data_IF_310455328155
#
_entry.id   IF_310455328155
#
_cell.length_a   1.000
_cell.length_b   1.000
_cell.length_c   1.000
_cell.angle_alpha   90.00
_cell.angle_beta   90.00
_cell.angle_gamma   90.00
#
_symmetry.space_group_name_H-M   'P 1'
#
loop_
_entity.id
_entity.type
_entity.pdbx_description
1 polymer ?
#
# COMPACT_ATOMS: atom_id res chain seq x y z
N UNK A 1 -9.46 -10.42 -0.82
CA UNK A 1 -8.62 -10.84 0.20
C UNK A 1 -8.39 -9.63 0.96
N UNK A 2 -9.21 -9.64 2.80
CA UNK A 2 -9.18 -8.60 3.24
C UNK A 2 -7.53 -8.12 4.02
N UNK A 3 -7.30 -7.31 4.66
CA UNK A 3 -6.03 -6.59 5.41
C UNK A 3 -5.83 -7.54 6.34
N UNK A 4 -6.24 -8.60 7.37
CA UNK A 4 -6.37 -9.59 8.03
C UNK A 4 -5.92 -10.64 7.08
N UNK A 5 -6.22 -11.26 6.55
CA UNK A 5 -5.36 -12.61 5.70
C UNK A 5 -4.58 -12.28 5.21
N UNK A 6 -4.24 -10.99 4.80
CA UNK A 6 -2.85 -10.78 3.74
C UNK A 6 -1.67 -10.44 4.79
N UNK A 7 -2.57 -10.00 5.87
CA UNK A 7 -1.12 -9.61 7.22
C UNK A 7 -0.96 -11.02 7.48
N UNK A 8 -2.11 -11.82 8.09
CA UNK A 8 -1.74 -13.28 8.09
C UNK A 8 -0.58 -14.09 7.74
N UNK A 9 -0.78 -13.95 6.28
CA UNK A 9 -0.65 -14.81 5.10
C UNK A 9 0.60 -14.37 4.99
N UNK A 10 1.14 -12.86 5.15
CA UNK A 10 2.71 -12.12 5.10
C UNK A 10 3.28 -12.77 6.71
N UNK A 11 3.19 -13.01 7.91
CA UNK A 11 3.86 -13.60 8.83
C UNK A 11 3.33 -14.74 9.21
N UNK A 12 3.38 -15.77 8.55
CA UNK A 12 3.15 -17.01 8.24
C UNK A 12 4.37 -17.07 7.19
N UNK A 13 4.42 -16.56 6.06
CA UNK A 13 5.35 -16.67 5.10
C UNK A 13 6.77 -16.30 5.10
N UNK A 14 6.44 -15.19 6.16
CA UNK A 14 7.89 -14.38 6.89
C UNK A 14 8.51 -15.51 7.42
N UNK A 15 7.82 -16.06 8.36
CA UNK A 15 8.49 -16.88 9.55
C UNK A 15 9.14 -18.42 8.60
N UNK A 16 8.16 -18.90 7.58
CA UNK A 16 8.69 -20.06 6.54
C UNK A 16 10.18 -19.44 5.80
N UNK A 17 10.57 -18.28 5.60
CA UNK A 17 11.57 -17.43 4.53
C UNK A 17 12.79 -16.83 5.44
N UNK A 18 12.39 -17.20 6.86
CA UNK A 18 13.42 -16.78 7.75
C UNK A 18 13.96 -15.64 7.60
N UNK A 19 12.68 -14.69 7.09
CA UNK A 19 12.78 -13.27 7.35
C UNK A 19 12.79 -12.43 8.81
N UNK A 20 13.55 -11.47 9.47
CA UNK A 20 13.81 -11.26 10.47
C UNK A 20 12.18 -10.38 10.62
N UNK A 21 12.13 -10.64 12.14
CA UNK A 21 10.57 -10.32 12.48
C UNK A 21 10.22 -8.82 11.68
N UNK A 22 11.15 -8.38 12.55
CA UNK A 22 10.35 -6.44 11.75
C UNK A 22 9.97 -6.24 10.74
N UNK A 23 10.95 -6.40 9.55
CA UNK A 23 10.93 -6.64 8.07
C UNK A 23 9.81 -6.81 7.53
N UNK A 24 9.14 -8.59 8.16
CA UNK A 24 8.44 -9.44 7.71
C UNK A 24 6.96 -8.70 8.05
N UNK A 25 7.08 -8.80 9.37
CA UNK A 25 5.59 -7.29 9.69
C UNK A 25 5.74 -6.46 8.97
N UNK A 26 6.09 -5.42 8.87
CA UNK A 26 6.63 -4.36 8.27
C UNK A 26 6.02 -4.42 6.41
N UNK A 27 6.56 -5.36 5.40
CA UNK A 27 6.37 -5.68 4.10
C UNK A 27 4.93 -6.27 4.39
N UNK A 28 4.78 -6.95 5.42
CA UNK A 28 2.94 -7.69 5.30
C UNK A 28 2.45 -6.46 5.33
N UNK A 29 2.07 -5.74 6.25
CA UNK A 29 1.52 -4.32 6.57
C UNK A 29 1.77 -3.60 5.61
N UNK A 30 2.75 -3.03 4.31
CA UNK A 30 2.95 -2.21 3.47
C UNK A 30 1.96 -3.10 1.97
N UNK A 31 2.16 -4.18 2.09
CA UNK A 31 1.26 -5.20 1.30
C UNK A 31 -0.42 -5.44 1.64
N UNK A 32 -0.64 -5.23 2.22
CA UNK A 32 -1.98 -5.12 2.91
C UNK A 32 -2.67 -3.93 2.62
N UNK A 33 -2.42 -2.92 3.18
CA UNK A 33 -2.52 -1.58 3.27
C UNK A 33 -2.27 -0.26 1.95
N UNK A 34 -1.52 0.03 2.38
CA UNK A 34 -0.96 1.30 1.42
C UNK A 34 0.35 1.33 1.33
N UNK A 35 1.02 0.17 1.44
CA UNK A 35 2.75 0.89 1.07
C UNK A 35 3.60 1.47 2.26
N UNK A 36 3.93 2.39 1.66
CA UNK A 36 5.15 3.09 2.40
C UNK A 36 4.49 3.87 3.80
N UNK A 37 3.10 4.58 3.72
CA UNK A 37 2.69 4.92 4.33
C UNK A 37 1.98 3.89 5.94
N UNK A 38 1.67 2.94 5.31
CA UNK A 38 1.54 1.94 6.42
C UNK A 38 3.11 1.56 7.40
N UNK A 39 4.17 1.32 6.54
CA UNK A 39 5.11 0.95 6.92
C UNK A 39 5.76 2.27 7.78
N UNK A 40 5.54 3.39 7.61
CA UNK A 40 5.88 4.92 7.73
C UNK A 40 4.93 4.59 9.70
N UNK A 41 3.53 4.50 9.37
CA UNK A 41 3.23 4.79 10.37
C UNK A 41 3.25 3.25 11.62
N UNK A 42 3.27 2.04 11.33
CA UNK A 42 3.70 0.99 12.01
C UNK A 42 5.30 0.42 12.74
N UNK A 43 6.56 1.72 12.05
CA UNK A 43 7.62 1.39 12.19
C UNK A 43 8.39 1.76 13.67
N UNK A 44 7.43 3.20 14.01
CA UNK A 44 7.73 3.37 15.51
C UNK A 44 6.63 3.00 16.36
N UNK A 45 6.02 2.38 16.07
CA UNK A 45 5.51 1.24 16.98
C UNK A 45 6.01 -0.07 17.09
N UNK A 46 6.78 -0.75 16.39
CA UNK A 46 7.48 -1.72 15.79
C UNK A 46 8.88 -1.47 16.43
N UNK A 47 9.11 0.02 16.62
CA UNK A 47 10.58 0.23 17.29
C UNK A 47 11.41 -0.30 16.11
N UNK A 48 10.88 -0.46 15.22
CA UNK A 48 11.82 -0.44 13.90
C UNK A 48 12.90 -0.02 13.61
N UNK A 49 14.25 -0.16 13.63
CA UNK A 49 15.73 0.40 13.32
C UNK A 49 15.57 0.72 11.39
N UNK A 50 16.43 2.19 11.16
CA UNK A 50 16.31 2.55 9.93
C UNK A 50 16.19 1.98 9.11
N UNK A 51 17.38 0.52 9.37
CA UNK A 51 17.97 -0.49 8.27
C UNK A 51 16.67 -1.25 7.61
N UNK A 52 15.86 -1.85 8.73
CA UNK A 52 14.37 -2.68 8.26
C UNK A 52 13.37 -1.89 8.22
N UNK A 53 13.61 -0.71 8.12
CA UNK A 53 12.01 0.15 8.05
C UNK A 53 12.93 0.51 6.41
N UNK A 54 14.09 0.80 5.83
CA UNK A 54 14.62 0.69 4.34
C UNK A 54 14.54 -0.41 3.52
N UNK A 55 14.37 -1.46 4.16
CA UNK A 55 14.72 -2.92 3.78
C UNK A 55 13.10 -3.03 3.12
N UNK A 56 12.12 -2.91 4.22
CA UNK A 56 10.71 -3.15 3.38
C UNK A 56 9.92 -1.83 2.62
N UNK A 57 10.34 -0.64 2.85
CA UNK A 57 10.27 0.31 1.76
C UNK A 57 10.94 0.24 0.39
N UNK A 58 12.17 -0.49 0.75
CA UNK A 58 12.44 -0.72 -0.45
C UNK A 58 11.99 -2.13 -1.49
N UNK A 59 11.75 -2.74 -0.20
CA UNK A 59 10.81 -4.37 -1.20
C UNK A 59 9.72 -4.13 -1.36
N UNK A 60 8.79 -3.09 -1.15
CA UNK A 60 7.36 -2.44 -1.15
C UNK A 60 7.25 -1.64 -2.83
N UNK A 61 8.55 -0.72 -3.11
CA UNK A 61 8.90 0.24 -3.77
C UNK A 61 9.27 -0.42 -5.29
N UNK A 62 9.74 -1.82 -5.06
CA UNK A 62 10.15 -2.11 -6.14
C UNK A 62 9.46 -3.27 -6.84
N UNK A 63 8.93 -3.66 -5.74
CA UNK A 63 7.15 -4.55 -6.60
C UNK A 63 6.21 -3.43 -7.02
N UNK A 64 6.38 -2.30 -6.46
CA UNK A 64 5.14 -1.51 -6.85
C UNK A 64 5.79 -0.64 -8.68
N UNK A 65 6.81 -0.65 -8.40
CA UNK A 65 7.84 -0.65 -9.90
C UNK A 65 7.06 -1.79 -11.18
N UNK A 66 7.57 -2.62 -10.81
CA UNK A 66 7.16 -3.90 -11.57
C UNK A 66 5.59 -3.70 -11.44
N UNK A 67 4.85 -3.41 -10.90
CA UNK A 67 3.17 -3.36 -10.85
C UNK A 67 2.66 -2.20 -12.33
N UNK A 68 3.42 -1.39 -11.98
CA UNK A 68 3.43 -0.48 -13.02
C UNK A 68 3.18 -0.72 -14.70
N UNK A 69 3.95 -1.73 -14.75
CA UNK A 69 4.38 -2.38 -16.07
C UNK A 69 3.54 -4.16 -16.37
N UNK A 70 3.37 -4.49 -14.95
CA UNK A 70 2.87 -5.90 -15.19
C UNK A 70 1.20 -5.81 -15.31
N UNK A 71 0.69 -4.86 -14.08
CA UNK A 71 -0.65 -4.89 -14.52
C UNK A 71 -1.17 -4.42 -15.34
N UNK A 72 -0.67 -3.41 -15.72
CA UNK A 72 -1.75 -2.71 -17.48
C UNK A 72 -1.53 -4.23 -18.42
N UNK A 73 0.00 -4.93 -18.21
CA UNK A 73 -0.33 -5.91 -19.70
C UNK A 73 -0.89 -6.74 -19.40
N UNK A 74 -1.05 -7.43 -18.56
CA UNK A 74 -1.64 -8.54 -17.62
C UNK A 74 -3.41 -8.57 -17.79
N UNK A 75 -3.46 -7.18 -17.34
CA UNK A 75 -5.21 -6.60 -17.54
C UNK A 75 -5.83 -6.63 -18.99
N UNK A 76 -5.07 -6.08 -20.04
CA UNK A 76 -5.52 -6.18 -21.53
C UNK A 76 -5.20 -7.93 -21.62
N UNK A 77 -4.11 -8.42 -21.84
CA UNK A 77 -4.19 -9.89 -22.17
C UNK A 77 -5.07 -10.75 -21.61
N UNK A 78 -5.64 -10.35 -20.37
CA UNK A 78 -7.20 -10.89 -20.18
C UNK A 78 -8.18 -10.36 -20.28
N UNK A 79 -8.48 -9.20 -21.00
CA UNK A 79 -9.45 -8.40 -21.36
C UNK A 79 -10.17 -7.94 -20.37
N UNK A 80 -9.94 -7.70 -18.98
CA UNK A 80 -10.38 -7.02 -18.42
C UNK A 80 -11.13 -5.70 -18.33
N UNK A 81 -12.46 -5.25 -17.94
CA UNK A 81 -13.41 -4.38 -17.93
C UNK A 81 -12.61 -3.08 -17.19
N UNK A 82 -12.88 -2.25 -17.20
CA UNK A 82 -11.89 -0.65 -16.54
C UNK A 82 -12.08 -1.00 -15.15
N UNK A 83 -13.86 -1.14 -15.02
CA UNK A 83 -14.26 -1.24 -13.07
C UNK A 83 -13.45 -2.75 -12.54
N UNK A 84 -13.12 -3.67 -13.21
CA UNK A 84 -12.83 -5.31 -12.59
C UNK A 84 -11.14 -4.92 -12.76
N UNK A 85 -10.14 -4.29 -13.70
CA UNK A 85 -9.07 -3.71 -13.59
C UNK A 85 -8.90 -2.71 -11.98
N UNK A 86 -9.89 -1.52 -12.19
CA UNK A 86 -9.59 -0.61 -11.14
C UNK A 86 -9.59 -1.34 -9.65
N UNK A 87 -10.55 -2.60 -9.64
CA UNK A 87 -10.51 -3.05 -7.94
C UNK A 87 -9.22 -4.10 -8.12
N UNK A 88 -8.99 -4.48 -9.06
CA UNK A 88 -8.06 -5.43 -9.00
C UNK A 88 -6.37 -4.71 -8.80
N UNK A 89 -6.44 -3.88 -9.45
CA UNK A 89 -5.24 -3.11 -9.27
C UNK A 89 -4.97 -2.38 -7.62
N UNK A 90 -6.29 -2.13 -7.44
CA UNK A 90 -6.67 -1.19 -5.83
C UNK A 90 -6.06 -2.73 -4.68
N UNK A 91 -6.73 -3.63 -5.11
CA UNK A 91 -6.38 -4.21 -4.41
C UNK A 91 -4.99 -5.73 -3.91
N UNK A 92 -4.22 -5.35 -5.08
CA UNK A 92 -3.02 -6.56 -4.81
C UNK A 92 -2.59 -5.20 -5.39
N UNK A 93 -2.14 -4.33 -5.82
CA UNK A 93 -0.54 -3.34 -5.78
C UNK A 93 -0.88 -2.30 -4.41
N UNK A 94 0.86 -2.43 -4.31
CA UNK A 94 0.74 -2.08 -2.36
C UNK A 94 0.72 -0.61 -2.31
N UNK A 95 1.18 0.57 -2.80
CA UNK A 95 0.78 1.78 -2.88
C UNK A 95 -0.64 2.49 -4.00
N UNK A 96 -0.94 3.60 -3.28
CA UNK A 96 -1.61 4.36 -3.86
C UNK A 96 -1.19 5.15 -5.60
N UNK A 97 -0.07 5.45 -5.51
CA UNK A 97 0.74 6.25 -6.75
C UNK A 97 0.52 5.17 -7.75
N UNK A 98 1.24 4.43 -7.45
CA UNK A 98 1.37 3.44 -8.12
C UNK A 98 -0.42 2.38 -9.10
N UNK A 99 -1.12 2.56 -8.19
CA UNK A 99 -2.55 2.36 -8.49
C UNK A 99 -2.73 2.79 -9.47
N UNK A 100 -2.68 4.17 -9.35
CA UNK A 100 -3.20 5.51 -9.93
C UNK A 100 -2.62 5.16 -11.27
N UNK A 101 -1.26 5.22 -11.32
CA UNK A 101 -0.44 5.47 -12.63
C UNK A 101 -0.87 3.84 -13.13
N UNK A 102 -1.14 2.81 -12.80
CA UNK A 102 -1.14 1.32 -13.67
C UNK A 102 -2.95 2.05 -14.18
N UNK A 103 -4.04 2.53 -13.21
CA UNK A 103 -5.11 2.70 -13.66
C UNK A 103 -5.25 4.00 -14.60
N UNK A 104 -4.64 4.89 -14.85
CA UNK A 104 -4.48 5.87 -15.90
C UNK A 104 -4.61 5.08 -16.74
N UNK A 105 -3.71 4.05 -17.14
CA UNK A 105 -3.65 3.45 -18.34
C UNK A 105 -4.98 2.53 -19.15
N UNK A 106 -5.67 2.63 -18.13
CA UNK A 106 -7.06 1.30 -18.30
C UNK A 106 -8.21 2.61 -18.59
N UNK A 107 -8.03 4.10 -18.48
CA UNK A 107 -9.34 4.72 -18.33
C UNK A 107 -9.81 5.55 -17.27
N UNK A 108 -10.75 5.86 -17.51
CA UNK A 108 -10.95 6.91 -16.86
C UNK A 108 -11.80 6.15 -15.24
N UNK A 109 -12.91 5.35 -15.47
CA UNK A 109 -13.67 4.69 -14.50
C UNK A 109 -12.43 3.54 -13.42
N UNK A 110 -11.24 3.06 -14.33
CA UNK A 110 -10.26 2.63 -13.74
C UNK A 110 -9.71 3.19 -12.68
N UNK A 111 -9.40 4.61 -12.90
CA UNK A 111 -8.34 5.11 -12.23
C UNK A 111 -9.41 5.43 -11.04
N UNK A 112 -10.93 6.06 -11.20
CA UNK A 112 -12.21 6.36 -10.21
C UNK A 112 -11.85 4.98 -9.65
N UNK A 113 -12.51 4.09 -9.44
CA UNK A 113 -12.77 2.76 -8.83
C UNK A 113 -11.16 2.36 -8.07
N UNK A 114 -10.51 2.33 -8.84
CA UNK A 114 -8.42 1.70 -7.91
C UNK A 114 -8.39 2.81 -7.44
N UNK A 115 -8.69 4.69 -7.46
CA UNK A 115 -8.12 5.40 -6.74
C UNK A 115 -9.09 5.39 -4.88
N UNK A 116 -10.36 5.50 -5.42
CA UNK A 116 -11.28 5.07 -4.63
C UNK A 116 -10.66 4.19 -3.64
N UNK A 117 -10.91 2.89 -4.14
CA UNK A 117 -10.87 1.29 -3.28
C UNK A 117 -9.31 1.46 -2.66
N UNK A 118 -8.70 1.71 -3.17
CA UNK A 118 -7.05 2.20 -2.30
C UNK A 118 -7.17 3.02 -1.02
N UNK A 119 -7.79 4.54 -1.22
CA UNK A 119 -7.65 5.16 -0.19
C UNK A 119 -8.59 4.44 0.62
N UNK A 120 -9.55 3.96 0.63
CA UNK A 120 -10.81 3.46 1.46
C UNK A 120 -9.90 2.39 2.18
N UNK A 121 -8.90 1.77 1.64
CA UNK A 121 -8.14 0.65 2.56
C UNK A 121 -7.08 1.25 3.42
N UNK A 122 -6.47 2.70 2.61
CA UNK A 122 -5.65 3.01 3.71
C UNK A 122 -6.13 3.63 4.70
N UNK A 123 -7.77 3.85 5.25
CA UNK A 123 -8.06 3.99 6.41
C UNK A 123 -7.96 3.45 7.42
N UNK A 124 -7.37 1.60 7.27
CA UNK A 124 -7.40 0.53 8.09
C UNK A 124 -5.80 1.17 8.57
N UNK A 125 -5.00 2.19 7.94
CA UNK A 125 -3.55 2.41 9.40
C UNK A 125 -3.99 2.83 10.13
N UNK A 126 -5.07 3.79 10.99
CA UNK A 126 -5.64 3.64 11.92
C UNK A 126 -6.04 2.84 13.00
N UNK A 127 -6.70 1.96 12.85
CA UNK A 127 -6.81 1.23 13.42
C UNK A 127 -6.20 -0.24 13.55
N UNK A 128 -5.64 -0.66 12.51
CA UNK A 128 -4.47 -1.22 12.53
C UNK A 128 -3.10 -0.93 13.32
N UNK A 129 -2.66 0.47 13.30
CA UNK A 129 -1.59 1.03 14.05
C UNK A 129 -1.43 1.06 15.50
N UNK A 130 -3.13 1.00 16.14
CA UNK A 130 -3.80 1.17 17.47
C UNK A 130 -3.90 0.13 18.15
N UNK A 131 -4.38 -0.82 17.35
CA UNK A 131 -4.05 -2.41 17.86
C UNK A 131 -2.39 -2.87 17.47
N UNK A 132 -1.79 -2.72 16.89
CA UNK A 132 -0.19 -2.73 16.97
C UNK A 132 0.42 -2.61 18.23
N UNK A 133 0.09 -1.06 18.54
CA UNK A 133 0.29 -0.23 19.86
C UNK A 133 -0.07 -0.56 21.03
N UNK A 134 -1.62 -1.50 21.06
CA UNK A 134 -1.88 -2.01 22.19
C UNK A 134 -1.01 -3.49 22.45
N UNK A 135 -0.62 -3.86 21.49
CA UNK A 135 -0.49 -5.67 21.35
C UNK A 135 0.76 -5.27 22.21
N UNK A 136 1.98 -4.32 21.69
CA UNK A 136 3.32 -4.07 21.86
C UNK A 136 3.46 -3.69 23.11
N UNK A 137 2.47 -2.55 23.54
CA UNK A 137 2.49 -2.15 25.12
C UNK A 137 2.08 -3.54 26.11
N UNK A 138 1.34 -4.17 26.12
CA UNK A 138 1.08 -5.44 26.26
C UNK A 138 1.77 -6.45 26.20
N UNK A 139 3.23 -6.42 26.22
CA UNK A 139 4.29 -7.72 25.83
C UNK A 139 5.41 -6.59 26.66
N UNK A 140 5.63 -5.17 26.84
CA UNK A 140 6.55 -4.95 27.20
C UNK A 140 5.96 -4.55 28.41
N UNK A 141 6.69 -5.16 29.66
CA UNK A 141 6.58 -4.66 31.26
C UNK A 141 6.60 -3.51 31.29
N UNK A 142 6.24 -2.74 32.42
CA UNK A 142 5.30 -1.11 32.48
C UNK A 142 6.19 -0.40 32.69
N UNK A 143 7.93 -0.44 32.56
CA UNK A 143 8.78 0.65 32.79
C UNK A 143 9.10 0.99 31.29
N UNK A 144 9.11 0.67 30.59
CA UNK A 144 9.19 1.63 28.94
C UNK A 144 7.77 2.00 28.51
N UNK A 145 8.21 3.56 28.50
CA UNK A 145 7.00 4.41 27.96
C UNK A 145 5.90 4.21 27.19
N UNK A 146 4.85 4.22 27.09
CA UNK A 146 3.90 3.43 25.56
C UNK A 146 4.76 4.61 24.07
N UNK A 147 5.28 3.64 23.38
CA UNK A 147 5.61 3.99 22.03
C UNK A 147 4.82 5.29 21.36
N UNK A 148 4.80 6.50 21.34
CA UNK A 148 3.77 7.18 20.49
C UNK A 148 3.69 7.05 19.44
N UNK A 149 2.46 6.36 19.09
CA UNK A 149 2.07 5.95 17.69
C UNK A 149 1.43 7.46 17.05
N UNK A 150 2.81 7.16 15.65
CA UNK A 150 2.19 8.74 15.46
C UNK A 150 0.46 8.84 14.41
N UNK A 151 0.25 9.96 14.92
CA UNK A 151 -0.82 9.86 14.53
C UNK A 151 -1.15 10.13 13.05
N UNK A 152 -2.06 9.33 12.26
CA UNK A 152 -1.58 9.59 10.46
C UNK A 152 -2.48 10.55 9.99
N UNK A 153 -2.61 12.24 10.46
CA UNK A 153 -2.88 13.38 10.52
C UNK A 153 -3.39 13.36 8.79
N UNK A 154 -2.63 12.67 7.91
CA UNK A 154 -2.72 12.56 6.67
C UNK A 154 -4.44 12.08 6.41
N UNK A 155 -4.92 11.40 6.83
CA UNK A 155 -6.29 10.41 6.96
C UNK A 155 -7.59 11.38 7.21
N UNK A 156 -7.04 12.44 8.62
CA UNK A 156 -8.07 13.29 8.68
C UNK A 156 -7.92 14.42 7.77
N UNK A 157 -7.10 15.14 7.05
CA UNK A 157 -7.04 15.48 6.22
C UNK A 157 -7.59 15.41 5.04
N UNK A 158 -7.42 14.16 4.54
CA UNK A 158 -8.23 13.40 3.58
C UNK A 158 -10.05 13.07 3.51
N UNK A 159 -10.52 12.72 4.63
CA UNK A 159 -11.59 12.48 4.69
C UNK A 159 -12.23 13.95 5.25
N UNK A 160 -11.55 15.17 5.65
CA UNK A 160 -12.11 16.29 5.48
C UNK A 160 -11.97 17.30 4.38
N UNK A 161 -11.19 17.00 3.24
CA UNK A 161 -11.35 17.46 1.98
C UNK A 161 -12.17 16.69 1.17
N UNK A 162 -12.41 15.69 1.77
CA UNK A 162 -13.31 14.44 1.03
C UNK A 162 -14.96 15.27 0.83
N UNK A 163 -14.79 15.41 2.29
CA UNK A 163 -16.10 15.65 3.02
C UNK A 163 -16.78 17.07 2.17
N UNK A 164 -15.29 18.53 2.49
CA UNK A 164 -15.82 19.34 1.75
C UNK A 164 -16.39 19.93 0.36
N UNK A 165 -15.34 18.97 -0.76
CA UNK A 165 -15.58 18.67 -1.73
C UNK A 165 -17.40 18.11 -2.45
N UNK A 166 -17.56 17.39 -1.38
CA UNK A 166 -18.70 16.04 -1.61
C UNK A 166 -20.08 17.28 -1.23
N UNK A 167 -19.73 17.81 0.08
CA UNK A 167 -20.87 18.90 0.20
C UNK A 167 -20.81 20.35 0.01
N UNK A 168 -19.78 20.58 -0.31
CA UNK A 168 -19.99 21.72 -0.94
C UNK A 168 -19.67 21.60 -2.35
N UNK A 169 -20.79 22.12 -3.09
CA UNK A 169 -20.42 22.24 -4.65
C UNK A 169 -19.50 23.12 -5.21
N UNK A 170 -19.51 24.50 -4.79
CA UNK A 170 -18.91 25.75 -4.88
C UNK A 170 -17.66 25.16 -4.68
N UNK A 171 -16.84 24.23 -3.92
CA UNK A 171 -15.76 23.83 -3.97
C UNK A 171 -15.29 23.77 -5.21
N UNK A 172 -16.09 22.50 -5.86
CA UNK A 172 -15.27 21.82 -7.31
C UNK A 172 -15.02 21.80 -8.00
N UNK A 173 -14.88 23.00 -8.49
CA UNK A 173 -14.17 23.67 -9.71
C UNK A 173 -12.95 23.79 -8.77
N UNK A 174 -12.43 24.28 -7.95
CA UNK A 174 -11.06 24.44 -6.82
C UNK A 174 -10.65 23.23 -6.76
N UNK A 175 -11.27 22.21 -6.62
CA UNK A 175 -11.04 20.66 -6.34
C UNK A 175 -10.62 19.47 -7.89
N UNK A 176 -10.94 20.15 -8.21
CA UNK A 176 -9.93 19.89 -10.13
C UNK A 176 -9.26 20.21 -10.10
N UNK A 177 -8.43 21.67 -9.76
CA UNK A 177 -7.57 22.40 -10.54
C UNK A 177 -6.47 21.47 -9.32
N UNK A 178 -6.96 21.55 -8.24
CA UNK A 178 -5.86 20.53 -6.72
C UNK A 178 -5.70 19.52 -7.41
N UNK A 179 -6.79 18.68 -7.83
CA UNK A 179 -6.79 17.34 -8.50
C UNK A 179 -5.58 16.87 -9.32
N UNK A 180 -5.63 18.19 -10.12
CA UNK A 180 -4.68 18.10 -11.25
C UNK A 180 -3.44 18.45 -11.05
N UNK A 181 -3.52 19.36 -9.93
CA UNK A 181 -1.57 19.21 -9.72
C UNK A 181 -1.28 18.07 -8.63
N UNK A 182 -1.80 17.79 -7.84
CA UNK A 182 -1.52 16.51 -7.29
C UNK A 182 -1.37 15.42 -8.05
N UNK A 183 -1.95 15.31 -9.30
CA UNK A 183 -1.27 14.52 -10.21
C UNK A 183 -0.08 14.36 -10.84
N UNK A 184 0.20 15.47 -10.89
CA UNK A 184 1.58 16.05 -11.76
C UNK A 184 2.55 16.07 -10.29
N UNK A 185 2.13 16.48 -9.51
CA UNK A 185 2.88 16.19 -8.52
C UNK A 185 3.37 14.41 -7.67
N UNK A 186 2.45 13.89 -8.36
CA UNK A 186 2.17 12.34 -8.17
C UNK A 186 2.96 11.64 -9.30
N UNK A 187 3.19 12.08 -10.50
CA UNK A 187 4.53 11.55 -11.29
C UNK A 187 5.63 11.95 -11.31
N UNK A 188 5.57 13.40 -10.65
CA UNK A 188 7.21 13.79 -10.41
C UNK A 188 8.01 12.49 -9.19
N UNK A 189 6.88 12.24 -7.96
CA UNK A 189 7.20 11.40 -7.13
C UNK A 189 8.11 10.06 -7.38
N UNK A 190 6.62 9.77 -8.18
CA UNK A 190 7.07 8.26 -8.48
C UNK A 190 8.45 8.16 -9.72
N UNK A 191 8.61 9.12 -10.26
CA UNK A 191 9.86 9.84 -10.98
C UNK A 191 11.37 9.59 -10.42
N UNK A 192 11.34 10.79 -9.10
CA UNK A 192 12.21 10.67 -8.36
C UNK A 192 12.46 9.76 -7.12
N UNK A 193 11.36 8.55 -6.62
CA UNK A 193 11.75 7.59 -6.36
C UNK A 193 11.69 6.42 -7.26
N UNK A 194 12.06 6.32 -8.24
CA UNK A 194 12.83 5.93 -9.72
C UNK A 194 14.36 5.97 -9.83
N UNK A 195 14.93 7.37 -9.20
CA UNK A 195 16.07 7.33 -9.12
C UNK A 195 16.50 7.31 -7.86
N UNK A 196 15.99 6.79 -6.82
CA UNK A 196 16.50 6.89 -5.55
C UNK A 196 17.01 5.13 -5.84
N UNK A 197 16.50 4.70 -6.95
CA UNK A 197 16.84 2.72 -6.48
C UNK A 197 18.45 3.00 -7.24
N UNK A 198 19.36 3.06 -6.26
CA UNK A 198 20.62 2.15 -6.81
C UNK A 198 20.91 0.86 -6.83
N UNK A 199 22.05 0.21 -7.30
CA UNK A 199 22.42 -1.12 -7.04
C UNK A 199 22.48 -1.34 -5.65
N UNK A 200 23.28 -0.64 -5.13
CA UNK A 200 23.36 -0.38 -3.66
C UNK A 200 21.93 -0.45 -2.73
N UNK A 201 21.11 0.74 -2.96
CA UNK A 201 19.74 0.10 -2.05
C UNK A 201 19.50 -0.94 -2.33
N UNK A 202 19.21 -1.78 -3.99
CA UNK A 202 19.24 -3.48 -3.70
C UNK A 202 19.76 -4.65 -2.96
N UNK A 203 21.30 -4.12 -3.18
CA UNK A 203 21.81 -4.56 -2.41
C UNK A 203 21.63 -5.25 -1.10
N UNK A 204 21.40 -3.89 -0.33
CA UNK A 204 20.81 -3.64 1.33
C UNK A 204 19.45 -4.41 1.87
N UNK A 205 18.79 -4.35 0.51
CA UNK A 205 17.19 -5.28 0.58
C UNK A 205 17.79 -7.10 1.06
N UNK A 206 18.55 -7.29 0.17
CA UNK A 206 18.48 -8.58 0.41
C UNK A 206 17.59 -9.77 -0.12
N UNK A 207 17.53 -11.04 -0.66
CA UNK A 207 16.74 -11.40 -1.40
C UNK A 207 15.43 -12.15 -0.79
N UNK A 208 15.58 -12.13 0.31
CA UNK A 208 14.70 -12.47 1.47
C UNK A 208 13.82 -11.65 1.73
N UNK A 209 13.52 -10.55 2.09
CA UNK A 209 12.40 -10.06 2.09
C UNK A 209 11.93 -9.45 0.79
N UNK A 210 12.65 -9.26 0.25
CA UNK A 210 11.96 -9.62 -1.88
C UNK A 210 11.29 -10.75 -2.11
N UNK A 211 11.79 -11.76 -1.61
CA UNK A 211 10.94 -13.52 -2.19
C UNK A 211 9.99 -12.99 -1.40
N UNK A 212 9.93 -12.72 0.30
CA UNK A 212 8.90 -12.64 0.65
C UNK A 212 7.76 -11.99 0.25
N UNK A 213 7.62 -10.07 -0.15
CA UNK A 213 7.08 -9.42 -0.83
C UNK A 213 6.73 -9.55 -2.00
N UNK A 214 7.56 -10.67 -2.56
CA UNK A 214 6.92 -11.13 -4.29
C UNK A 214 5.87 -12.10 -4.05
N UNK A 215 6.41 -13.45 -3.34
CA UNK A 215 5.22 -14.17 -3.26
C UNK A 215 3.69 -13.90 -2.21
N UNK A 216 4.10 -12.76 -1.22
CA UNK A 216 2.96 -12.83 -0.83
C UNK A 216 2.01 -12.07 -1.97
N UNK A 217 2.89 -10.86 -2.64
CA UNK A 217 2.46 -10.01 -3.83
C UNK A 217 1.27 -10.97 -4.52
N UNK A 218 1.88 -12.02 -5.51
CA UNK A 218 1.52 -13.10 -6.55
C UNK A 218 0.32 -13.76 -5.86
N UNK A 219 0.08 -14.42 -4.13
CA UNK A 219 -0.71 -14.69 -3.56
C UNK A 219 -1.89 -13.91 -3.62
N UNK A 220 -1.88 -12.44 -3.40
CA UNK A 220 -2.97 -11.65 -2.71
C UNK A 220 -3.30 -11.50 -4.54
N UNK A 221 -2.43 -11.27 -5.78
CA UNK A 221 -2.96 -10.87 -6.91
C UNK A 221 -3.71 -11.76 -7.65
N UNK A 222 -3.31 -13.27 -7.76
CA UNK A 222 -3.98 -14.17 -8.14
C UNK A 222 -5.44 -14.46 -7.43
N UNK A 223 -5.60 -14.56 -6.35
CA UNK A 223 -6.40 -14.51 -5.45
C UNK A 223 -7.49 -13.40 -5.71
N UNK A 224 -6.93 -12.03 -5.23
CA UNK A 224 -8.14 -11.45 -5.66
C UNK A 224 -8.25 -11.01 -7.29
N UNK A 225 -7.63 -11.85 -8.17
CA UNK A 225 -7.95 -11.18 -9.61
C UNK A 225 -9.15 -12.69 -10.19
N UNK A 226 -8.83 -13.86 -9.41
CA UNK A 226 -9.99 -14.78 -9.12
C UNK A 226 -11.35 -14.71 -8.40
N UNK A 227 -11.16 -14.28 -7.65
CA UNK A 227 -12.23 -13.56 -7.04
C UNK A 227 -13.25 -12.45 -7.64
N UNK A 228 -12.21 -11.92 -8.25
CA UNK A 228 -13.09 -10.92 -9.30
C UNK A 228 -13.63 -11.48 -10.59
N UNK A 229 -12.72 -12.44 -11.03
CA UNK A 229 -13.36 -13.29 -12.26
C UNK A 229 -14.68 -14.53 -11.88
N UNK A 230 -14.43 -14.83 -10.56
CA UNK A 230 -15.60 -15.64 -9.98
C UNK A 230 -16.83 -14.79 -9.90
N UNK A 231 -16.73 -13.49 -9.83
CA UNK A 231 -17.76 -12.40 -9.66
C UNK A 231 -18.10 -12.08 -7.87
N UNK A 232 -17.23 -12.69 -6.81
CA UNK A 232 -16.94 -13.04 -5.42
C UNK A 232 -17.18 -11.08 -5.06
N UNK A 233 -16.43 -10.32 -5.79
CA UNK A 233 -16.29 -9.62 -5.80
C UNK A 233 -16.62 -8.59 -6.77
N UNK A 234 -17.56 -7.10 -6.57
CA UNK A 234 -17.86 -6.03 -7.15
C UNK A 234 -17.63 -4.80 -7.07
#
# INVERSE_FOLDING_TARGET
>A
MGITLTVSLGLLLGRWLAVKGTPAVLVSLGTAICGGSAIAAAAPVLQADEADTGVALATVFLLNAAALLIFPWVGHLLSLDPRAFGLWSALAIHDTSSVVGAAATFGPEALLVGTTTKLARALWIVPVTLALGFWMSRRQDQETRPAKAKRPWFILGFLAAAALVTYLPVLQPAGQVVAAGARRLLVLTLFLLGLGFSRETLRKVGPRPLIHGLVLWLLVGVATLGAIRLGWVR
#
